data_IF_744855326653
#
_entry.id   IF_744855326653
#
_cell.length_a   1.000
_cell.length_b   1.000
_cell.length_c   1.000
_cell.angle_alpha   90.00
_cell.angle_beta   90.00
_cell.angle_gamma   90.00
#
_symmetry.space_group_name_H-M   'P 1'
#
loop_
_entity.id
_entity.type
_entity.pdbx_description
1 polymer ?
#
# COMPACT_ATOMS: atom_id res chain seq x y z
N UNK A 1 -2.78 16.98 -36.13
CA UNK A 1 -1.57 16.23 -35.36
C UNK A 1 -1.46 16.29 -33.80
N UNK A 2 -1.07 17.28 -33.54
CA UNK A 2 -0.27 17.66 -32.34
C UNK A 2 -2.03 17.44 -31.01
N UNK A 3 -3.09 17.17 -31.39
CA UNK A 3 -4.28 17.00 -30.48
C UNK A 3 -4.30 15.42 -29.70
N UNK A 4 -3.65 14.36 -30.96
CA UNK A 4 -3.65 13.25 -31.07
C UNK A 4 -3.22 12.83 -30.04
N UNK A 5 -1.72 13.41 -30.02
CA UNK A 5 -0.50 13.13 -29.35
C UNK A 5 -1.30 13.97 -27.81
N UNK A 6 -1.43 15.08 -27.68
CA UNK A 6 -1.68 15.49 -26.34
C UNK A 6 -2.39 15.06 -25.17
N UNK A 7 -3.65 14.57 -26.31
CA UNK A 7 -4.59 13.10 -25.69
C UNK A 7 -4.04 12.40 -24.72
N UNK A 8 -3.49 11.41 -25.76
CA UNK A 8 -2.64 9.98 -25.47
C UNK A 8 -1.83 10.18 -23.83
N UNK A 9 -0.68 11.15 -24.23
CA UNK A 9 -0.13 11.88 -23.37
C UNK A 9 -0.98 11.78 -21.79
N UNK A 10 -1.98 12.14 -22.16
CA UNK A 10 -2.98 12.51 -21.25
C UNK A 10 -3.39 11.11 -20.40
N UNK A 11 -4.39 10.30 -21.29
CA UNK A 11 -4.36 8.87 -20.46
C UNK A 11 -3.38 8.43 -19.94
N UNK A 12 -1.79 8.23 -20.26
CA UNK A 12 -0.67 7.57 -20.02
C UNK A 12 -0.57 8.09 -18.76
N UNK A 13 -0.42 9.37 -18.55
CA UNK A 13 -0.35 9.72 -17.18
C UNK A 13 -1.43 9.66 -16.05
N UNK A 14 -2.17 9.69 -16.52
CA UNK A 14 -3.63 9.60 -16.01
C UNK A 14 -3.51 7.27 -15.26
N UNK A 15 -3.04 7.07 -16.24
CA UNK A 15 -2.85 5.58 -16.45
C UNK A 15 -1.72 5.50 -15.16
N UNK A 16 -0.42 6.34 -15.07
CA UNK A 16 0.55 6.53 -14.56
C UNK A 16 0.20 6.64 -12.86
N UNK A 17 -0.88 7.26 -13.07
CA UNK A 17 -1.74 7.88 -11.25
C UNK A 17 -1.95 6.57 -10.99
N UNK A 18 -2.93 5.70 -11.50
CA UNK A 18 -3.55 4.22 -11.25
C UNK A 18 -2.49 3.13 -10.86
N UNK A 19 -1.24 3.27 -12.01
CA UNK A 19 -0.20 2.27 -11.34
C UNK A 19 0.69 2.69 -10.08
N UNK A 20 0.39 3.71 -9.70
CA UNK A 20 1.17 4.15 -8.67
C UNK A 20 0.50 4.16 -7.00
N UNK A 21 -0.92 4.22 -7.71
CA UNK A 21 -1.79 3.61 -6.11
C UNK A 21 -1.33 2.14 -5.93
N UNK A 22 -1.78 1.61 -6.88
CA UNK A 22 -2.03 0.11 -7.32
C UNK A 22 -0.80 -0.62 -6.60
N UNK A 23 0.94 -0.12 -6.71
CA UNK A 23 2.11 -0.50 -6.53
C UNK A 23 1.75 -0.03 -4.99
N UNK A 24 1.50 1.10 -3.91
CA UNK A 24 1.66 1.38 -3.41
C UNK A 24 0.53 -0.06 -2.07
N UNK A 25 -0.53 0.08 -2.48
CA UNK A 25 -1.63 -1.11 -2.28
C UNK A 25 -0.98 -2.40 -2.12
N UNK A 26 -0.75 -2.44 -2.95
CA UNK A 26 0.18 -3.60 -3.34
C UNK A 26 1.41 -4.51 -2.15
N UNK A 27 2.18 -3.72 -2.10
CA UNK A 27 2.77 -3.94 -0.57
C UNK A 27 2.31 -4.02 0.40
N UNK A 28 1.43 -2.87 0.95
CA UNK A 28 0.01 -3.23 2.17
C UNK A 28 0.02 -4.78 2.20
N UNK A 29 -0.44 -4.93 0.97
CA UNK A 29 -1.30 -6.66 0.76
C UNK A 29 -0.12 -7.34 1.55
N UNK A 30 1.19 -7.49 0.82
CA UNK A 30 2.51 -8.21 0.95
C UNK A 30 2.31 -7.89 2.78
N UNK A 31 2.49 -7.26 3.10
CA UNK A 31 3.00 -7.02 4.78
C UNK A 31 1.32 -7.74 5.66
N UNK A 32 0.31 -7.65 5.27
CA UNK A 32 -0.71 -8.54 5.95
C UNK A 32 -0.58 -9.50 5.69
N UNK A 33 -0.48 -10.51 4.85
CA UNK A 33 -0.24 -11.53 4.18
C UNK A 33 0.87 -11.84 5.04
N UNK A 34 2.19 -11.60 5.39
CA UNK A 34 3.31 -11.58 5.80
C UNK A 34 2.76 -11.19 7.82
N UNK A 35 1.99 -10.83 8.02
CA UNK A 35 1.46 -10.67 9.37
C UNK A 35 0.34 -11.70 9.55
N UNK A 36 -0.39 -11.85 8.67
CA UNK A 36 -1.13 -13.70 8.73
C UNK A 36 -0.93 -14.55 8.86
N UNK A 37 0.10 -14.74 8.53
CA UNK A 37 1.36 -15.90 8.55
C UNK A 37 2.07 -15.95 10.12
N UNK A 38 2.16 -14.93 10.48
CA UNK A 38 2.36 -14.49 11.56
C UNK A 38 4.34 -14.77 11.82
N UNK A 39 4.78 -14.22 10.43
CA UNK A 39 6.31 -14.34 10.60
C UNK A 39 6.84 -12.77 10.62
N UNK A 40 7.33 -12.28 11.79
CA UNK A 40 7.58 -11.43 12.04
C UNK A 40 8.98 -10.80 11.39
N UNK A 41 10.13 -11.87 10.82
CA UNK A 41 11.13 -11.43 9.65
C UNK A 41 10.89 -10.86 9.05
N UNK A 42 9.65 -11.73 7.88
CA UNK A 42 9.15 -11.21 6.72
C UNK A 42 8.55 -10.07 6.26
N UNK A 43 7.90 -9.95 7.97
CA UNK A 43 7.10 -8.49 7.99
C UNK A 43 7.68 -7.32 7.91
N UNK A 44 8.96 -7.34 8.77
CA UNK A 44 9.77 -6.34 8.94
C UNK A 44 10.62 -6.45 7.78
N UNK A 45 10.97 -7.16 6.64
CA UNK A 45 12.04 -6.85 5.35
C UNK A 45 10.40 -6.77 4.64
N UNK A 46 9.09 -6.35 4.60
CA UNK A 46 8.30 -6.33 3.48
C UNK A 46 7.79 -4.79 3.74
N UNK A 47 8.44 -4.51 5.14
CA UNK A 47 8.09 -3.18 5.55
C UNK A 47 9.07 -2.01 5.27
N UNK A 48 10.54 -2.93 5.18
CA UNK A 48 11.48 -1.94 4.81
C UNK A 48 11.31 -1.96 3.47
N UNK A 49 10.88 -2.78 2.38
CA UNK A 49 11.01 -2.54 1.49
C UNK A 49 9.06 -1.55 0.75
N UNK A 50 8.25 -1.47 1.55
CA UNK A 50 7.02 -0.87 1.44
C UNK A 50 8.00 1.10 1.84
N UNK A 51 8.24 0.88 2.08
CA UNK A 51 9.14 2.40 2.67
C UNK A 51 9.70 2.36 1.65
N UNK A 52 10.53 2.06 0.90
CA UNK A 52 11.53 2.46 -0.36
C UNK A 52 10.12 2.90 -1.48
N UNK A 53 8.96 1.73 -1.50
CA UNK A 53 8.22 2.25 -2.72
C UNK A 53 7.15 3.44 -2.11
N UNK A 54 6.78 3.80 -0.94
CA UNK A 54 6.05 4.73 -0.65
C UNK A 54 6.88 6.30 -0.97
N UNK A 55 8.11 6.30 -0.75
CA UNK A 55 9.54 7.23 -1.08
C UNK A 55 9.41 7.37 -3.06
N UNK A 56 9.17 6.30 -3.26
CA UNK A 56 8.96 6.22 -4.98
C UNK A 56 7.69 7.24 -5.18
N UNK A 57 6.50 6.32 -4.75
CA UNK A 57 5.47 6.86 -5.12
C UNK A 57 5.49 8.67 -4.98
N UNK A 58 5.83 8.79 -3.90
CA UNK A 58 5.72 10.60 -3.28
C UNK A 58 6.52 11.01 -4.68
N UNK A 59 7.60 11.04 -4.88
CA UNK A 59 8.22 11.08 -5.92
C UNK A 59 7.73 11.38 -7.65
N UNK A 60 7.16 10.41 -7.66
CA UNK A 60 6.13 9.57 -9.11
C UNK A 60 4.99 11.02 -8.94
N UNK A 61 4.48 10.67 -7.70
CA UNK A 61 3.26 11.25 -8.38
C UNK A 61 3.34 12.59 -8.35
N UNK A 62 4.13 13.49 -7.58
CA UNK A 62 4.99 14.90 -7.83
C UNK A 62 4.62 14.96 -9.27
N UNK A 63 5.79 14.34 -9.87
CA UNK A 63 5.80 14.55 -11.37
C UNK A 63 4.80 14.41 -12.52
N UNK A 64 3.86 13.46 -12.25
CA UNK A 64 3.19 13.02 -12.75
C UNK A 64 1.99 14.05 -12.89
N UNK A 65 0.66 14.20 -11.47
CA UNK A 65 0.58 14.96 -11.35
C UNK A 65 0.32 17.00 -11.83
N UNK A 66 2.06 17.08 -11.74
CA UNK A 66 2.49 18.37 -11.98
C UNK A 66 2.13 18.39 -13.99
N UNK A 67 2.72 16.78 -14.68
CA UNK A 67 2.56 17.21 -15.87
C UNK A 67 1.46 17.41 -16.33
N UNK A 68 0.28 16.37 -15.57
CA UNK A 68 -1.16 16.41 -16.07
C UNK A 68 -2.06 17.79 -15.75
N UNK A 69 -1.60 18.66 -15.13
CA UNK A 69 -1.83 19.93 -14.47
C UNK A 69 -1.39 20.74 -15.80
N UNK A 70 -0.08 20.88 -16.37
CA UNK A 70 0.43 21.15 -17.32
C UNK A 70 -0.19 20.90 -18.85
N UNK A 71 -0.29 19.70 -19.32
CA UNK A 71 -1.70 19.30 -20.61
C UNK A 71 -2.38 19.70 -20.18
N UNK A 72 -3.29 19.60 -19.47
CA UNK A 72 -4.58 20.16 -18.76
C UNK A 72 -4.59 21.97 -19.45
N UNK A 73 -3.99 22.68 -18.77
CA UNK A 73 -4.14 23.95 -18.87
C UNK A 73 -3.11 24.34 -20.19
N UNK A 74 -2.63 23.80 -20.94
CA UNK A 74 -2.41 23.78 -22.43
C UNK A 74 -3.23 23.11 -23.29
N UNK A 75 -4.35 22.45 -22.80
CA UNK A 75 -5.26 22.31 -23.85
C UNK A 75 -6.72 22.70 -23.34
N UNK A 76 -7.06 23.50 -22.52
CA UNK A 76 -7.57 24.53 -21.90
C UNK A 76 -7.10 26.15 -22.66
N UNK A 77 -6.25 26.45 -22.72
CA UNK A 77 -5.59 27.89 -22.98
C UNK A 77 -5.53 27.55 -24.35
N UNK A 78 -5.88 26.29 -25.35
CA UNK A 78 -6.09 26.50 -26.72
C UNK A 78 -7.44 26.39 -27.21
N UNK A 79 -8.38 26.64 -26.65
CA UNK A 79 -9.99 26.39 -26.24
C UNK A 79 -10.64 27.20 -25.93
N UNK A 80 -11.27 28.24 -26.42
CA UNK A 80 -12.32 29.20 -25.72
C UNK A 80 -12.46 28.77 -24.30
N UNK A 81 -12.00 29.40 -23.63
CA UNK A 81 -12.21 29.40 -22.20
C UNK A 81 -14.26 28.71 -21.46
N UNK A 82 -14.38 27.67 -21.14
CA UNK A 82 -15.64 26.98 -20.57
C UNK A 82 -15.81 26.29 -19.75
N UNK A 83 -16.18 26.26 -18.65
CA UNK A 83 -16.46 25.62 -17.33
C UNK A 83 -14.94 24.68 -17.05
N UNK A 84 -15.14 25.34 -15.61
CA UNK A 84 -13.76 24.79 -14.16
C UNK A 84 -14.32 23.45 -14.05
N UNK A 85 -13.67 22.41 -13.66
CA UNK A 85 -14.66 21.42 -13.44
C UNK A 85 -15.02 21.45 -11.72
N UNK A 86 -16.79 21.35 -11.55
CA UNK A 86 -17.05 21.77 -10.00
C UNK A 86 -16.11 20.46 -9.95
N UNK A 87 -15.82 20.50 -8.20
CA UNK A 87 -15.05 19.97 -7.04
C UNK A 87 -16.26 18.51 -7.16
N UNK A 88 -16.09 17.45 -6.79
CA UNK A 88 -16.84 15.77 -6.28
C UNK A 88 -17.33 16.76 -4.67
N UNK A 89 -18.69 16.38 -4.45
CA UNK A 89 -19.07 16.67 -3.21
C UNK A 89 -17.67 15.68 -2.38
N UNK A 90 -17.90 16.20 -1.09
CA UNK A 90 -17.04 15.82 0.08
C UNK A 90 -17.98 14.61 0.56
N UNK A 91 -19.01 14.19 0.34
CA UNK A 91 -20.05 13.01 1.13
C UNK A 91 -19.43 11.59 0.60
N UNK A 92 -18.83 11.52 -0.62
CA UNK A 92 -18.84 10.18 -0.98
C UNK A 92 -17.19 9.67 -0.45
N UNK A 93 -16.56 10.56 0.16
CA UNK A 93 -15.17 10.01 0.66
C UNK A 93 -15.11 8.77 1.72
N UNK A 94 -14.67 7.84 1.15
CA UNK A 94 -14.04 6.90 2.86
C UNK A 94 -13.24 7.61 3.95
N UNK A 95 -13.58 7.23 4.87
CA UNK A 95 -12.87 8.17 6.02
C UNK A 95 -11.28 7.82 6.28
N UNK A 96 -10.24 8.32 6.59
CA UNK A 96 -8.98 8.08 6.76
C UNK A 96 -9.44 6.93 7.84
N UNK A 97 -8.41 6.14 7.69
CA UNK A 97 -8.38 4.81 9.19
C UNK A 97 -7.60 5.43 10.01
N UNK A 98 -7.99 5.78 11.29
CA UNK A 98 -7.26 5.90 12.04
C UNK A 98 -6.47 4.94 12.78
N UNK A 99 -5.25 5.85 13.20
CA UNK A 99 -3.53 5.59 13.53
C UNK A 99 -4.21 4.08 14.64
N UNK A 100 -3.29 3.19 14.19
CA UNK A 100 -3.45 1.76 15.34
C UNK A 100 -1.80 1.85 15.48
N UNK A 101 -1.56 1.54 16.84
CA UNK A 101 -0.46 1.54 17.43
C UNK A 101 -0.28 0.34 18.28
N UNK A 102 0.79 -0.06 18.84
CA UNK A 102 0.82 -1.19 20.36
C UNK A 102 0.33 -0.83 21.16
N UNK A 103 0.00 0.63 21.74
CA UNK A 103 -0.70 0.91 23.08
C UNK A 103 -2.47 0.59 22.29
N UNK A 104 -2.45 1.40 21.47
CA UNK A 104 -3.88 0.53 21.14
C UNK A 104 -4.47 -0.68 21.18
N UNK A 105 -3.15 -1.88 20.60
CA UNK A 105 -3.66 -3.13 20.60
C UNK A 105 -3.67 -3.36 21.79
N UNK A 106 -2.48 -3.32 22.41
CA UNK A 106 -3.25 -3.47 24.08
C UNK A 106 -3.88 -2.96 24.91
N UNK A 107 -4.44 -1.92 24.73
CA UNK A 107 -6.36 -1.48 24.95
C UNK A 107 -7.23 -1.89 24.84
N UNK A 108 -6.76 -2.36 23.51
CA UNK A 108 -7.87 -3.08 23.03
C UNK A 108 -7.72 -4.77 23.12
N UNK A 109 -6.90 -5.39 23.50
CA UNK A 109 -6.93 -6.61 23.95
C UNK A 109 -6.01 -6.98 24.86
N UNK A 110 -6.40 -6.33 26.41
CA UNK A 110 -5.54 -6.20 27.65
C UNK A 110 -5.39 -7.81 27.73
N UNK A 111 -3.89 -8.37 28.43
CA UNK A 111 -3.55 -9.23 28.74
C UNK A 111 -3.50 -9.49 30.67
N UNK A 112 -3.93 -10.04 31.49
CA UNK A 112 -4.11 -9.64 32.97
C UNK A 112 -2.35 -10.80 33.20
N UNK A 113 -1.56 -9.89 34.07
CA UNK A 113 -0.58 -10.69 34.33
C UNK A 113 -0.62 -11.62 35.48
N UNK A 114 -0.22 -12.76 35.90
CA UNK A 114 0.12 -13.82 34.77
C UNK A 114 -1.12 -13.90 33.99
N UNK A 115 -0.93 -14.11 32.60
CA UNK A 115 -2.08 -14.92 32.23
C UNK A 115 -2.29 -16.50 31.76
N UNK A 116 -3.59 -16.89 31.52
CA UNK A 116 -3.56 -18.36 30.99
C UNK A 116 -2.50 -18.27 29.70
N UNK A 117 -1.88 -19.56 28.90
CA UNK A 117 -1.84 -19.43 27.82
C UNK A 117 -2.75 -19.19 26.71
N UNK A 118 -3.81 -20.20 26.86
CA UNK A 118 -5.35 -19.45 26.15
C UNK A 118 -5.63 -18.18 25.86
N UNK A 119 -5.60 -17.45 26.95
CA UNK A 119 -5.74 -15.96 27.15
C UNK A 119 -4.86 -15.38 26.21
N UNK A 120 -3.45 -15.88 26.16
CA UNK A 120 -2.61 -15.00 25.56
C UNK A 120 -2.20 -15.22 24.39
N UNK A 121 -2.98 -16.67 23.87
CA UNK A 121 -2.70 -16.90 22.45
C UNK A 121 -4.42 -16.36 21.51
N UNK A 122 -5.23 -16.06 22.67
CA UNK A 122 -6.44 -15.75 22.03
C UNK A 122 -6.17 -13.89 21.55
N UNK A 123 -5.85 -13.27 22.84
CA UNK A 123 -5.01 -11.51 22.72
C UNK A 123 -4.84 -11.69 21.27
N UNK A 124 -3.40 -12.61 20.97
CA UNK A 124 -2.67 -12.53 20.48
C UNK A 124 -2.79 -12.81 18.52
N UNK A 125 -4.06 -13.93 18.82
CA UNK A 125 -5.05 -13.74 17.23
C UNK A 125 -5.59 -12.49 17.05
N UNK A 126 -6.26 -12.13 18.02
CA UNK A 126 -7.17 -10.68 18.05
C UNK A 126 -6.20 -9.56 17.17
N UNK A 127 -5.25 -9.35 18.13
CA UNK A 127 -4.58 -7.93 18.20
C UNK A 127 -3.47 -8.59 16.20
N UNK A 128 -3.09 -9.55 15.83
CA UNK A 128 -3.04 -10.24 14.34
C UNK A 128 -4.02 -9.93 13.31
N UNK A 129 -5.44 -10.40 13.82
CA UNK A 129 -6.40 -10.32 12.98
C UNK A 129 -6.92 -8.63 12.92
N UNK A 130 -6.93 -8.07 13.78
CA UNK A 130 -7.54 -6.47 13.71
C UNK A 130 -6.20 -5.93 12.78
N UNK A 131 -4.97 -6.25 12.75
CA UNK A 131 -4.10 -4.87 12.10
C UNK A 131 -4.11 -5.90 10.60
N UNK A 132 -4.05 -7.10 9.93
CA UNK A 132 -5.16 -7.73 8.78
C UNK A 132 -5.95 -6.66 8.45
N UNK A 133 -6.83 -6.82 8.95
CA UNK A 133 -8.03 -6.18 8.72
C UNK A 133 -8.14 -4.59 8.73
N UNK A 134 -7.00 -3.83 9.36
CA UNK A 134 -6.44 -2.22 9.49
C UNK A 134 -5.82 -2.19 8.34
N UNK A 135 -4.65 -3.16 7.79
CA UNK A 135 -3.47 -2.56 6.83
C UNK A 135 -4.80 -2.61 5.53
N UNK A 136 -5.64 -3.94 5.47
CA UNK A 136 -7.02 -3.74 4.50
C UNK A 136 -7.70 -2.30 3.90
N UNK A 137 -8.26 -2.02 5.65
CA UNK A 137 -8.82 -0.89 5.11
C UNK A 137 -7.93 0.54 4.66
N UNK A 138 -6.10 0.37 5.01
CA UNK A 138 -5.46 1.24 4.36
C UNK A 138 -5.32 1.49 2.90
N UNK A 139 -5.31 0.13 2.27
CA UNK A 139 -5.72 -0.55 1.16
C UNK A 139 -6.74 0.54 0.67
N UNK A 140 -7.45 -0.09 0.62
CA UNK A 140 -9.60 0.80 0.34
C UNK A 140 -9.27 1.97 0.22
N UNK A 141 -8.96 2.37 1.25
CA UNK A 141 -8.32 4.12 1.51
C UNK A 141 -7.22 4.92 0.52
N UNK A 142 -6.23 4.23 0.10
CA UNK A 142 -5.23 4.18 -0.50
C UNK A 142 -5.75 4.29 -1.81
N UNK A 143 -6.77 3.25 -2.38
CA UNK A 143 -7.39 3.10 -3.64
C UNK A 143 -8.25 4.05 -4.29
N UNK A 144 -9.12 4.35 -3.26
CA UNK A 144 -10.49 5.49 -3.66
C UNK A 144 -9.73 6.97 -3.53
N UNK A 145 -8.35 7.22 -2.77
CA UNK A 145 -8.02 8.21 -2.89
C UNK A 145 -7.70 8.77 -4.00
N UNK A 146 -6.75 7.69 -4.82
CA UNK A 146 -5.84 7.37 -6.20
C UNK A 146 -6.66 7.82 -6.95
N UNK A 147 -7.91 6.95 -6.75
CA UNK A 147 -9.03 7.29 -8.20
C UNK A 147 -9.41 8.90 -7.81
N UNK A 148 -10.04 8.96 -6.95
CA UNK A 148 -10.26 10.71 -6.73
C UNK A 148 -9.60 11.92 -7.38
N UNK A 149 -8.20 11.30 -7.17
CA UNK A 149 -7.26 12.28 -7.41
C UNK A 149 -7.04 11.88 -8.99
N UNK A 150 -7.06 10.81 -10.02
CA UNK A 150 -6.97 10.37 -10.91
C UNK A 150 -7.98 11.51 -12.27
N UNK A 151 -9.15 11.44 -11.41
CA UNK A 151 -10.47 11.56 -11.43
C UNK A 151 -10.68 13.38 -11.54
N UNK A 152 -9.94 13.79 -10.46
CA UNK A 152 -9.51 15.67 -10.02
C UNK A 152 -8.73 15.54 -9.42
N UNK A 153 -7.84 16.29 -10.22
CA UNK A 153 -6.16 16.48 -9.29
C UNK A 153 -5.98 17.29 -8.35
N UNK A 154 -7.23 18.25 -8.43
CA UNK A 154 -7.22 18.88 -7.05
C UNK A 154 -8.18 18.38 -6.19
N UNK A 155 -8.62 17.32 -5.95
CA UNK A 155 -8.77 16.68 -4.34
C UNK A 155 -8.11 16.45 -3.39
N UNK A 156 -7.05 15.78 -3.93
CA UNK A 156 -6.18 15.58 -2.81
C UNK A 156 -5.17 15.42 -3.31
N UNK A 157 -3.52 15.48 -2.78
CA UNK A 157 -2.64 15.66 -2.77
C UNK A 157 -1.59 14.49 -2.69
N UNK A 158 -1.37 13.61 -3.58
CA UNK A 158 -0.97 12.24 -3.45
C UNK A 158 0.21 12.16 -2.78
N UNK A 159 1.64 12.98 -3.06
CA UNK A 159 2.76 13.28 -2.13
C UNK A 159 2.21 12.97 -0.75
N UNK A 160 1.39 13.97 0.13
CA UNK A 160 0.59 14.06 1.28
C UNK A 160 0.02 12.65 1.14
N UNK A 161 -0.77 12.17 0.85
CA UNK A 161 -1.33 10.55 0.96
C UNK A 161 -0.10 9.95 0.73
N UNK A 162 0.25 9.51 0.17
CA UNK A 162 1.54 8.36 0.14
C UNK A 162 2.20 8.96 1.65
N UNK A 163 2.72 9.97 1.88
CA UNK A 163 3.44 10.14 3.13
C UNK A 163 2.41 9.50 4.24
N UNK A 164 1.33 10.03 4.47
CA UNK A 164 0.27 9.54 5.53
C UNK A 164 0.25 8.23 5.73
N UNK A 165 -0.38 7.67 4.42
CA UNK A 165 -0.13 6.30 4.52
C UNK A 165 0.99 5.25 4.73
N UNK A 166 2.00 5.78 4.65
CA UNK A 166 3.52 5.28 5.10
C UNK A 166 3.44 5.24 6.51
N UNK A 167 2.96 6.58 6.98
CA UNK A 167 2.86 6.68 8.85
C UNK A 167 2.19 5.56 9.27
N UNK A 168 0.36 5.44 9.23
CA UNK A 168 -0.26 4.46 9.21
C UNK A 168 -0.24 3.54 9.26
N UNK A 169 0.63 2.09 8.00
CA UNK A 169 0.93 1.73 7.87
C UNK A 169 1.96 1.17 8.44
N UNK A 170 3.34 2.10 9.23
CA UNK A 170 4.59 1.62 9.96
C UNK A 170 4.23 2.01 11.26
N UNK A 171 3.18 2.86 11.60
CA UNK A 171 2.60 2.66 13.06
C UNK A 171 1.73 1.56 13.43
N UNK A 172 1.09 0.80 12.50
CA UNK A 172 0.41 -0.55 12.63
C UNK A 172 1.29 -1.30 12.68
N UNK A 173 2.20 -1.31 11.40
CA UNK A 173 3.21 -2.96 11.76
C UNK A 173 4.28 -3.05 12.62
N UNK A 174 4.88 -1.97 13.22
CA UNK A 174 5.66 -1.72 14.21
C UNK A 174 4.58 -1.98 15.60
N UNK A 175 3.65 -2.01 15.73
CA UNK A 175 2.65 -2.08 17.15
C UNK A 175 2.51 -3.61 16.78
N UNK A 176 2.46 -4.05 15.65
CA UNK A 176 2.30 -5.54 15.72
C UNK A 176 3.82 -5.98 16.57
N UNK A 177 4.18 -5.97 15.48
CA UNK A 177 5.96 -6.51 15.66
C UNK A 177 6.50 -6.43 17.02
N UNK A 178 5.98 -5.10 18.16
CA UNK A 178 6.24 -5.11 19.57
C UNK A 178 5.06 -5.91 20.21
N UNK A 179 3.64 -5.70 19.91
CA UNK A 179 2.46 -6.13 20.86
C UNK A 179 2.82 -7.48 20.39
N UNK A 180 2.72 -8.50 19.74
CA UNK A 180 2.55 -9.96 19.38
C UNK A 180 4.05 -10.69 19.26
N UNK A 181 4.93 -10.22 17.99
CA UNK A 181 6.23 -10.81 17.61
C UNK A 181 7.26 -10.63 18.84
N UNK A 182 7.48 -9.46 18.94
CA UNK A 182 8.69 -9.19 20.52
C UNK A 182 7.85 -10.01 21.73
N UNK A 183 6.84 -9.63 22.31
CA UNK A 183 6.58 -9.78 23.27
C UNK A 183 6.05 -11.42 23.72
N UNK A 184 5.79 -11.82 22.24
CA UNK A 184 5.55 -13.66 22.14
C UNK A 184 5.83 -14.46 21.40
N UNK A 185 6.94 -14.66 21.05
CA UNK A 185 7.78 -14.97 19.90
C UNK A 185 7.88 -16.63 20.20
N UNK A 186 7.27 -17.12 21.44
CA UNK A 186 7.00 -18.55 21.43
C UNK A 186 5.80 -18.80 20.20
N UNK A 187 5.12 -17.89 20.33
CA UNK A 187 3.59 -18.07 19.77
C UNK A 187 3.67 -17.95 18.39
N UNK A 188 4.13 -16.99 18.10
CA UNK A 188 4.48 -16.43 16.58
C UNK A 188 4.92 -17.41 15.46
N UNK A 189 6.44 -18.33 16.45
CA UNK A 189 6.89 -19.45 15.96
C UNK A 189 5.53 -20.89 15.98
N UNK A 190 5.29 -20.61 16.76
CA UNK A 190 4.26 -22.06 16.48
C UNK A 190 3.26 -21.96 15.56
N UNK A 191 2.70 -20.18 14.97
CA UNK A 191 1.62 -20.38 14.20
C UNK A 191 2.21 -20.07 12.81
N UNK A 192 3.72 -19.59 12.69
CA UNK A 192 4.48 -19.32 11.17
C UNK A 192 3.82 -20.36 10.12
N UNK A 193 3.41 -20.09 9.02
CA UNK A 193 3.40 -21.05 8.31
C UNK A 193 1.96 -21.38 8.12
N UNK A 194 0.53 -20.74 8.66
CA UNK A 194 -0.48 -21.13 9.01
C UNK A 194 -1.02 -20.29 7.70
N UNK A 195 -0.93 -19.49 7.38
CA UNK A 195 -1.50 -18.61 5.89
C UNK A 195 -0.10 -17.90 5.57
N UNK A 196 0.42 -19.10 4.38
CA UNK A 196 1.87 -18.77 4.00
C UNK A 196 1.44 -17.88 2.84
N UNK A 197 2.53 -16.33 2.84
CA UNK A 197 1.81 -15.39 1.45
C UNK A 197 1.61 -15.91 0.36
N UNK A 198 0.89 -15.16 -0.25
CA UNK A 198 0.62 -15.49 -1.77
C UNK A 198 1.96 -14.87 -2.72
N UNK A 199 2.05 -13.82 -2.19
CA UNK A 199 2.83 -12.89 -2.80
C UNK A 199 4.56 -13.55 -3.28
N UNK A 200 4.63 -14.69 -2.65
CA UNK A 200 6.19 -15.24 -2.52
C UNK A 200 5.84 -16.67 -3.44
N UNK A 201 4.44 -16.87 -3.53
CA UNK A 201 4.68 -18.14 -4.80
C UNK A 201 4.51 -17.14 -5.94
N UNK A 202 4.29 -16.29 -6.12
CA UNK A 202 3.84 -15.59 -7.32
C UNK A 202 5.42 -15.06 -7.76
N UNK A 203 6.48 -14.23 -6.23
CA UNK A 203 7.63 -14.24 -6.89
C UNK A 203 8.65 -15.50 -7.23
N UNK A 204 8.32 -16.49 -6.61
CA UNK A 204 9.14 -17.73 -6.92
C UNK A 204 8.79 -18.04 -8.84
N UNK A 205 7.35 -17.75 -8.84
CA UNK A 205 6.77 -18.39 -10.21
C UNK A 205 7.45 -17.27 -11.27
N UNK A 206 7.67 -15.94 -10.84
CA UNK A 206 8.67 -14.86 -11.76
C UNK A 206 10.06 -15.47 -11.54
N UNK A 207 10.78 -15.59 -10.63
CA UNK A 207 12.07 -15.60 -10.79
C UNK A 207 12.41 -17.44 -11.53
N UNK A 208 11.38 -17.77 -11.34
CA UNK A 208 11.68 -19.32 -12.70
C UNK A 208 11.76 -18.75 -14.01
N UNK A 209 10.94 -17.56 -14.34
CA UNK A 209 10.46 -17.18 -15.37
C UNK A 209 11.85 -16.70 -15.97
N UNK A 210 12.28 -15.92 -15.07
CA UNK A 210 13.73 -14.98 -15.50
C UNK A 210 14.90 -15.46 -15.74
N UNK A 211 14.62 -16.80 -14.84
CA UNK A 211 15.91 -17.80 -15.22
C UNK A 211 15.41 -18.63 -16.26
N UNK A 212 14.75 -18.67 -17.05
CA UNK A 212 14.24 -19.49 -18.24
C UNK A 212 14.87 -18.30 -19.20
N UNK A 213 14.28 -17.57 -19.12
CA UNK A 213 14.85 -16.48 -20.20
C UNK A 213 16.27 -15.58 -20.62
N UNK A 214 17.02 -15.91 -18.75
CA UNK A 214 18.34 -15.77 -18.88
C UNK A 214 19.40 -17.01 -19.82
N UNK A 215 18.58 -17.91 -19.68
CA UNK A 215 19.16 -19.11 -19.76
C UNK A 215 19.11 -19.67 -21.23
N UNK A 216 17.56 -19.11 -21.38
CA UNK A 216 17.64 -18.99 -23.49
C UNK A 216 18.72 -17.85 -24.09
N UNK A 217 18.48 -16.63 -23.72
CA UNK A 217 19.82 -15.83 -23.83
C UNK A 217 20.72 -15.61 -23.74
N UNK A 218 21.19 -16.87 -22.69
CA UNK A 218 22.92 -16.88 -23.19
C UNK A 218 23.11 -18.08 -24.15
N UNK A 219 21.88 -18.82 -24.34
CA UNK A 219 22.15 -20.20 -25.44
C UNK A 219 21.80 -19.65 -26.67
N UNK A 220 21.56 -18.05 -26.86
CA UNK A 220 21.63 -17.27 -27.90
C UNK A 220 22.87 -16.48 -28.72
N UNK A 221 23.43 -16.01 -27.47
CA UNK A 221 24.82 -15.51 -27.39
C UNK A 221 25.94 -16.00 -27.73
N UNK A 222 25.77 -17.51 -27.78
CA UNK A 222 26.97 -18.76 -27.82
C UNK A 222 27.08 -18.74 -29.39
#
# INVERSE_FOLDING_TARGET
>A
MHRTAATLRHRELTQEVYNIGDEVAEYIEHIAEAIADYDGELTDDCLAEFSEIVDDARIDARRVVGELIGLRQALVSGVRAGSISAALPAEERIPEPERLDAAGLFELFPLPSPSPVKDMSEACAQRTDLIVQHLGEVVDFTLEQTDMVAQNLAAVSLPHLYARVGELVESAVDGWLDAVAAEHPGFTRAMRGSNPPKFLEERARVDAIVAKVAAKRSRRGA
#
